data_IF_019893435911
#
_entry.id   IF_019893435911
#
_cell.length_a   1.000
_cell.length_b   1.000
_cell.length_c   1.000
_cell.angle_alpha   90.00
_cell.angle_beta   90.00
_cell.angle_gamma   90.00
#
_symmetry.space_group_name_H-M   'P 1'
#
loop_
_entity.id
_entity.type
_entity.pdbx_description
1 polymer ?
#
# COMPACT_ATOMS: atom_id res chain seq x y z
N UNK A 1 -4.87 37.47 53.11
CA UNK A 1 -5.12 37.60 51.40
C UNK A 1 -4.38 36.63 50.90
N UNK A 2 -5.36 35.89 50.26
CA UNK A 2 -4.59 34.28 49.60
C UNK A 2 -4.95 34.76 48.24
N UNK A 3 -3.89 35.03 47.33
CA UNK A 3 -4.26 35.17 45.64
C UNK A 3 -4.20 33.63 44.85
N UNK A 4 -5.55 33.14 44.77
CA UNK A 4 -5.47 32.46 43.68
C UNK A 4 -5.09 32.17 42.74
N UNK A 5 -4.48 31.67 42.60
CA UNK A 5 -3.65 31.19 41.10
C UNK A 5 -4.73 30.17 40.07
N UNK A 6 -5.36 31.27 39.48
CA UNK A 6 -5.93 30.30 38.27
C UNK A 6 -5.33 29.71 37.27
N UNK A 7 -5.58 28.02 37.04
CA UNK A 7 -4.43 27.53 35.98
C UNK A 7 -5.51 27.77 34.83
N UNK A 8 -4.52 28.47 33.54
CA UNK A 8 -5.26 28.48 32.69
C UNK A 8 -5.23 27.17 32.18
N UNK A 9 -5.78 26.08 31.82
CA UNK A 9 -5.95 25.05 30.76
C UNK A 9 -6.26 25.48 29.44
N UNK A 10 -4.83 25.23 29.07
CA UNK A 10 -4.86 25.49 27.56
C UNK A 10 -5.12 23.96 26.62
N UNK A 11 -7.00 24.59 26.54
CA UNK A 11 -7.22 23.16 25.73
C UNK A 11 -6.40 23.01 24.30
N UNK A 12 -5.84 22.72 24.13
CA UNK A 12 -4.96 22.29 22.47
C UNK A 12 -5.75 21.21 21.16
N UNK A 13 -6.57 22.26 20.88
CA UNK A 13 -7.91 21.30 20.10
C UNK A 13 -6.88 21.02 19.19
N UNK A 14 -6.61 18.82 19.70
CA UNK A 14 -5.97 18.26 18.29
C UNK A 14 -6.68 18.22 16.83
N UNK A 15 -5.58 19.21 16.10
CA UNK A 15 -6.03 19.48 14.68
C UNK A 15 -6.13 17.72 14.06
N UNK A 16 -7.39 17.43 13.49
CA UNK A 16 -7.62 16.13 13.00
C UNK A 16 -6.74 15.86 11.92
N UNK A 17 -5.86 15.85 11.77
CA UNK A 17 -4.98 15.21 10.37
C UNK A 17 -5.64 14.68 9.47
N UNK A 18 -5.74 15.12 8.45
CA UNK A 18 -6.70 14.88 6.83
C UNK A 18 -5.33 14.45 6.06
N UNK A 19 -5.96 13.34 5.42
CA UNK A 19 -5.12 13.03 3.69
C UNK A 19 -4.14 13.93 3.01
N UNK A 20 -5.48 15.44 2.74
CA UNK A 20 -4.72 16.44 1.97
C UNK A 20 -3.56 16.90 3.24
N UNK A 21 -3.01 16.77 4.65
CA UNK A 21 -2.08 17.50 5.23
C UNK A 21 -0.87 16.47 5.12
N UNK A 22 -0.85 15.23 5.10
CA UNK A 22 -0.43 13.96 4.96
C UNK A 22 0.32 14.03 3.60
N UNK A 23 -0.27 14.68 2.66
CA UNK A 23 0.37 14.46 1.00
C UNK A 23 1.12 16.00 1.04
N UNK A 24 0.91 16.85 1.92
CA UNK A 24 1.45 18.28 1.56
C UNK A 24 2.78 17.95 2.55
N UNK A 25 2.80 17.56 3.69
CA UNK A 25 3.79 17.08 4.90
C UNK A 25 4.77 16.57 4.65
N UNK A 26 4.32 14.89 3.55
CA UNK A 26 5.36 13.84 3.12
C UNK A 26 5.61 14.34 1.57
N UNK A 27 5.26 15.22 0.53
CA UNK A 27 5.03 15.83 -0.27
C UNK A 27 5.19 14.25 -1.18
N UNK A 28 3.91 14.12 -1.12
CA UNK A 28 3.48 13.04 -2.01
C UNK A 28 3.14 13.28 -3.14
N UNK A 29 3.49 12.25 -4.41
CA UNK A 29 2.69 12.56 -5.81
C UNK A 29 1.81 12.05 -6.20
N UNK A 30 1.15 11.78 -7.33
CA UNK A 30 0.16 10.79 -7.65
C UNK A 30 0.93 9.77 -7.69
N UNK A 31 0.06 8.47 -8.16
CA UNK A 31 1.28 7.70 -8.67
C UNK A 31 0.08 6.95 -9.84
N UNK A 32 0.40 7.38 -11.23
CA UNK A 32 -0.86 6.67 -12.25
C UNK A 32 -1.29 5.81 -12.50
N UNK A 33 0.12 5.29 -12.73
CA UNK A 33 -0.52 3.76 -13.23
C UNK A 33 -0.80 2.59 -12.17
N UNK A 34 -1.01 3.05 -10.51
CA UNK A 34 -1.97 2.02 -9.69
C UNK A 34 -2.70 2.90 -9.29
N UNK A 35 -2.42 4.00 -9.07
CA UNK A 35 -3.31 5.16 -8.32
C UNK A 35 -2.70 5.38 -6.51
N UNK A 36 -3.35 5.87 -6.02
CA UNK A 36 -2.72 6.24 -4.67
C UNK A 36 -1.60 7.57 -5.01
N UNK A 37 -1.18 7.75 -3.76
CA UNK A 37 -0.08 9.11 -3.74
C UNK A 37 1.10 8.54 -2.89
N UNK A 38 2.52 8.63 -3.68
CA UNK A 38 3.36 8.15 -2.82
C UNK A 38 4.61 9.17 -3.51
N UNK A 39 5.90 8.97 -2.36
CA UNK A 39 7.59 9.45 -2.57
C UNK A 39 8.44 8.40 -2.41
N UNK A 40 9.57 8.23 -2.91
CA UNK A 40 10.46 7.87 -3.03
C UNK A 40 11.20 7.85 -1.75
N UNK A 41 11.33 6.78 -0.66
CA UNK A 41 11.84 7.56 0.29
C UNK A 41 13.58 6.89 0.86
N UNK A 42 13.66 5.59 -0.09
CA UNK A 42 14.79 5.19 -0.27
C UNK A 42 14.99 4.24 -1.43
N UNK A 43 16.17 4.31 -2.13
CA UNK A 43 16.90 3.57 -3.09
C UNK A 43 18.24 3.27 -3.04
N UNK A 44 18.33 1.48 -3.08
CA UNK A 44 19.85 1.36 -2.91
C UNK A 44 20.63 2.04 -3.92
N UNK A 45 22.23 2.06 -3.86
CA UNK A 45 23.27 2.15 -4.58
C UNK A 45 23.64 0.97 -4.89
N UNK A 46 22.93 -0.25 -4.82
CA UNK A 46 23.81 -1.15 -5.42
C UNK A 46 22.80 -1.97 -5.96
N UNK A 47 23.42 -2.62 -6.83
CA UNK A 47 22.34 -3.80 -7.80
C UNK A 47 22.62 -4.75 -8.17
N UNK A 48 21.86 -5.84 -8.60
CA UNK A 48 21.88 -7.06 -8.43
C UNK A 48 21.98 -6.95 -9.65
N UNK A 49 22.81 -7.82 -10.39
CA UNK A 49 22.40 -8.60 -12.12
C UNK A 49 21.24 -9.11 -12.28
N UNK A 50 20.64 -9.42 -13.83
CA UNK A 50 19.50 -9.90 -13.97
C UNK A 50 19.69 -11.27 -13.49
N UNK A 51 20.31 -11.86 -14.16
CA UNK A 51 20.82 -13.62 -13.93
C UNK A 51 20.42 -14.29 -12.41
N UNK A 52 20.30 -13.28 -11.66
CA UNK A 52 20.57 -13.27 -10.20
C UNK A 52 19.12 -12.97 -9.14
N UNK A 53 18.15 -12.29 -10.37
CA UNK A 53 16.62 -12.39 -9.85
C UNK A 53 15.89 -13.03 -10.12
N UNK A 54 14.99 -12.79 -9.44
CA UNK A 54 13.47 -13.47 -9.95
C UNK A 54 13.20 -13.72 -11.27
N UNK A 55 12.59 -14.53 -11.74
CA UNK A 55 11.97 -15.12 -13.08
C UNK A 55 10.96 -13.89 -13.36
N UNK A 56 11.02 -13.24 -14.80
CA UNK A 56 9.98 -12.09 -15.05
C UNK A 56 10.41 -10.35 -14.59
N UNK A 57 11.86 -10.50 -14.31
CA UNK A 57 12.65 -9.32 -13.98
C UNK A 57 12.97 -9.10 -15.09
N UNK A 58 13.27 -7.78 -15.29
CA UNK A 58 13.53 -7.08 -17.10
C UNK A 58 14.34 -6.24 -16.48
N UNK A 59 15.86 -7.10 -16.94
CA UNK A 59 17.39 -6.30 -16.34
C UNK A 59 17.62 -6.21 -14.69
N UNK A 60 18.53 -5.57 -14.60
CA UNK A 60 19.24 -5.32 -13.70
C UNK A 60 18.49 -4.68 -12.76
N UNK A 61 18.09 -4.79 -11.61
CA UNK A 61 17.59 -4.31 -10.21
C UNK A 61 18.62 -3.63 -9.01
N UNK A 62 18.39 -2.76 -8.05
CA UNK A 62 18.97 -2.14 -6.97
C UNK A 62 18.27 -3.12 -6.17
N UNK A 63 19.04 -3.38 -5.21
CA UNK A 63 19.18 -3.76 -3.85
C UNK A 63 17.61 -3.91 -3.42
N UNK A 64 17.12 -2.62 -3.20
CA UNK A 64 16.05 -2.50 -2.44
C UNK A 64 15.62 -1.08 -2.82
N UNK A 65 14.53 -0.74 -2.85
CA UNK A 65 13.58 0.43 -2.75
C UNK A 65 12.47 0.77 -1.36
N UNK A 66 12.09 1.87 -1.25
CA UNK A 66 11.05 1.95 -0.10
C UNK A 66 9.96 3.40 -0.56
N UNK A 67 8.76 3.35 -0.20
CA UNK A 67 8.29 4.50 -0.59
C UNK A 67 7.22 4.63 0.90
N UNK A 68 6.60 6.10 0.92
CA UNK A 68 5.47 6.05 1.51
C UNK A 68 4.43 6.15 0.52
N UNK A 69 3.58 5.56 0.67
CA UNK A 69 2.00 5.15 0.25
C UNK A 69 1.34 5.44 0.76
N UNK A 70 0.15 6.56 0.29
CA UNK A 70 -1.27 6.93 0.59
C UNK A 70 -2.32 6.65 -0.41
N UNK A 71 -3.28 6.29 0.62
CA UNK A 71 -4.50 5.95 -0.43
C UNK A 71 -5.64 6.69 0.49
N UNK A 72 -6.80 7.00 -0.51
CA UNK A 72 -7.85 7.56 -0.26
C UNK A 72 -9.52 6.91 -0.67
N UNK A 73 -10.67 7.54 -0.02
CA UNK A 73 -11.51 7.13 -0.93
C UNK A 73 -11.92 7.01 -2.39
N UNK A 74 -10.71 8.27 -2.91
CA UNK A 74 -11.28 8.69 -3.89
C UNK A 74 -10.04 7.72 -5.38
N UNK A 75 -9.00 7.17 -4.85
CA UNK A 75 -8.00 6.85 -5.19
C UNK A 75 -7.24 5.30 -4.03
N UNK A 76 -7.42 4.46 -4.57
CA UNK A 76 -6.98 2.96 -4.11
C UNK A 76 -5.70 2.58 -5.33
N UNK A 77 -5.37 1.48 -4.72
CA UNK A 77 -3.97 0.24 -5.45
C UNK A 77 -4.83 -0.67 -6.43
N UNK A 78 -4.99 0.08 -7.92
CA UNK A 78 -5.74 -1.10 -8.66
C UNK A 78 -4.90 -2.36 -8.56
N UNK A 79 -5.41 -3.75 -8.81
CA UNK A 79 -4.49 -4.74 -8.85
C UNK A 79 -4.03 -5.02 -10.05
N UNK A 80 -2.57 -5.00 -9.75
CA UNK A 80 -1.48 -5.10 -10.08
C UNK A 80 -0.42 -6.18 -9.90
N UNK A 81 0.83 -6.69 -10.12
CA UNK A 81 1.86 -7.70 -10.07
C UNK A 81 3.08 -7.28 -10.54
N UNK A 82 3.84 -7.62 -9.42
CA UNK A 82 5.48 -7.76 -9.83
C UNK A 82 6.22 -9.16 -9.50
N UNK A 83 7.27 -9.09 -10.13
CA UNK A 83 7.93 -10.25 -10.45
C UNK A 83 8.71 -10.84 -8.55
N UNK A 84 9.08 -9.45 -8.28
CA UNK A 84 9.66 -9.15 -6.58
C UNK A 84 8.87 -9.55 -5.56
N UNK A 85 9.24 -9.15 -4.02
CA UNK A 85 8.49 -9.52 -2.82
C UNK A 85 8.10 -7.89 -2.64
N UNK A 86 7.06 -7.63 -2.30
CA UNK A 86 6.38 -6.36 -1.45
C UNK A 86 6.52 -6.62 -0.21
N UNK A 87 6.73 -5.60 0.55
CA UNK A 87 6.48 -5.69 1.91
C UNK A 87 5.25 -4.56 2.78
N UNK A 88 4.22 -4.54 2.55
CA UNK A 88 3.73 -3.47 3.13
C UNK A 88 3.83 -3.37 4.85
N UNK A 89 3.94 -1.93 4.63
CA UNK A 89 4.20 -1.29 6.31
C UNK A 89 2.29 -0.81 6.74
N UNK A 90 1.91 -0.97 7.48
CA UNK A 90 0.77 0.50 7.70
C UNK A 90 1.28 1.16 9.19
N UNK A 91 1.61 2.69 8.97
CA UNK A 91 2.03 3.63 9.82
C UNK A 91 0.73 4.42 10.48
N UNK A 92 -0.27 5.03 9.44
CA UNK A 92 -1.50 5.53 10.48
C UNK A 92 -2.43 5.57 9.59
N UNK A 93 -3.68 5.92 10.15
CA UNK A 93 -4.54 6.40 9.53
C UNK A 93 -6.21 5.14 9.53
N UNK A 94 -7.08 5.00 8.84
CA UNK A 94 -7.89 4.05 9.05
C UNK A 94 -7.46 2.49 8.19
N UNK A 95 -8.03 1.69 8.50
CA UNK A 95 -7.78 0.10 7.95
C UNK A 95 -7.58 0.12 6.62
N UNK A 96 -6.55 -0.80 5.97
CA UNK A 96 -7.01 -0.87 4.64
C UNK A 96 -7.05 -2.48 4.42
N UNK A 97 -7.99 -2.69 3.35
CA UNK A 97 -8.23 -4.11 2.90
C UNK A 97 -7.59 -4.22 1.49
N UNK A 98 -6.80 -5.57 1.57
CA UNK A 98 -6.03 -5.60 0.46
C UNK A 98 -6.18 -7.02 -0.19
N UNK A 99 -7.13 -6.80 -0.73
CA UNK A 99 -7.16 -8.07 -1.93
C UNK A 99 -5.48 -9.03 -2.42
N UNK A 100 -5.25 -10.57 -2.22
CA UNK A 100 -4.54 -10.78 -2.95
C UNK A 100 -4.65 -12.16 -4.22
N UNK A 101 -4.69 -12.46 -5.26
CA UNK A 101 -4.74 -13.84 -6.06
C UNK A 101 -3.60 -14.14 -6.36
N UNK A 102 -3.93 -15.25 -5.70
CA UNK A 102 -2.44 -16.12 -5.92
C UNK A 102 -2.23 -17.60 -7.17
N UNK A 103 -1.21 -17.74 -7.83
CA UNK A 103 -1.14 -18.17 -8.62
C UNK A 103 -1.81 -19.56 -9.02
N UNK A 104 -1.93 -19.81 -7.41
CA UNK A 104 -2.41 -21.50 -6.95
C UNK A 104 -3.74 -21.36 -7.15
N UNK A 105 -4.75 -19.98 -7.76
CA UNK A 105 -6.24 -19.75 -7.89
C UNK A 105 -7.20 -19.88 -6.68
N UNK A 106 -6.18 -19.39 -5.81
CA UNK A 106 -6.57 -19.18 -4.45
C UNK A 106 -6.82 -17.69 -4.00
N UNK A 107 -7.70 -16.83 -3.40
CA UNK A 107 -8.27 -15.48 -3.17
C UNK A 107 -7.97 -15.44 -2.10
N UNK A 108 -7.44 -14.27 -1.32
CA UNK A 108 -7.12 -13.53 -0.03
C UNK A 108 -7.51 -12.66 -0.07
N UNK A 109 -8.21 -11.93 1.16
CA UNK A 109 -8.17 -10.93 1.78
C UNK A 109 -7.71 -10.33 2.76
N UNK A 110 -6.62 -9.57 3.31
CA UNK A 110 -5.91 -9.18 4.64
C UNK A 110 -6.51 -7.43 4.70
N UNK A 111 -6.66 -7.37 5.93
CA UNK A 111 -6.84 -6.02 6.50
C UNK A 111 -5.93 -5.46 7.31
N UNK A 112 -4.68 -4.54 6.71
CA UNK A 112 -3.67 -3.81 7.19
C UNK A 112 -4.34 -2.51 8.04
N UNK A 113 -3.78 -2.85 9.23
CA UNK A 113 -4.14 -1.77 10.28
C UNK A 113 -3.04 -2.22 11.29
N UNK A 114 -3.51 -1.61 12.75
CA UNK A 114 -2.80 -1.74 14.24
C UNK A 114 -4.11 -2.47 15.19
N UNK A 115 -5.15 -2.54 14.60
CA UNK A 115 -6.20 -4.09 15.65
C UNK A 115 -5.89 -5.22 15.34
N UNK A 116 -4.78 -5.16 16.70
CA UNK A 116 -4.25 -6.94 16.43
C UNK A 116 -5.42 -8.19 16.82
N UNK A 117 -6.41 -7.29 17.75
CA UNK A 117 -7.48 -8.33 18.47
C UNK A 117 -8.58 -8.57 17.28
N UNK A 118 -8.73 -7.75 15.88
CA UNK A 118 -9.50 -8.07 15.31
C UNK A 118 -9.10 -8.57 13.96
N UNK A 119 -8.13 -8.80 14.17
CA UNK A 119 -7.23 -9.58 13.65
C UNK A 119 -6.25 -8.73 12.04
N UNK A 120 -6.32 -7.41 12.42
CA UNK A 120 -5.36 -6.34 11.39
C UNK A 120 -3.69 -6.87 11.65
N UNK A 121 -3.25 -7.02 10.75
CA UNK A 121 -1.84 -6.98 10.04
C UNK A 121 -1.32 -5.61 10.18
N UNK A 122 -0.22 -5.29 10.94
CA UNK A 122 0.61 -3.53 10.71
C UNK A 122 1.60 -3.94 9.82
N UNK A 123 1.82 -5.43 9.22
CA UNK A 123 2.78 -5.40 8.35
C UNK A 123 2.32 -6.67 7.41
N UNK A 124 2.23 -6.97 6.02
CA UNK A 124 2.19 -7.75 4.66
C UNK A 124 2.93 -7.99 3.91
N UNK A 125 3.61 -9.54 3.99
CA UNK A 125 4.14 -9.77 2.60
C UNK A 125 3.38 -10.30 1.57
N UNK A 126 3.70 -9.52 0.43
CA UNK A 126 3.10 -9.79 -0.88
C UNK A 126 4.32 -10.28 -1.78
N UNK A 127 4.06 -11.92 -1.69
CA UNK A 127 5.15 -12.64 -3.00
C UNK A 127 4.89 -12.25 -4.27
N UNK A 128 6.37 -12.69 -4.66
CA UNK A 128 6.53 -12.32 -6.12
C UNK A 128 5.47 -13.47 -7.05
N UNK A 129 4.97 -12.42 -8.13
CA UNK A 129 3.52 -12.74 -9.01
C UNK A 129 2.55 -13.51 -8.27
N UNK A 130 1.90 -12.30 -6.87
CA UNK A 130 0.61 -12.62 -6.64
C UNK A 130 0.08 -11.13 -6.91
N UNK A 131 -1.05 -11.45 -7.53
CA UNK A 131 -1.64 -10.01 -7.44
C UNK A 131 -2.40 -9.55 -6.39
N UNK A 132 -1.96 -8.70 -6.30
CA UNK A 132 -2.37 -7.37 -5.14
C UNK A 132 -3.09 -6.24 -5.41
N UNK A 133 -4.19 -5.90 -4.52
CA UNK A 133 -4.28 -4.14 -4.45
C UNK A 133 -5.19 -4.19 -3.50
N UNK A 134 -5.36 -2.47 -3.33
CA UNK A 134 -5.08 -2.15 -1.74
C UNK A 134 -6.84 -0.98 -1.72
N UNK A 135 -7.60 -1.54 -0.70
CA UNK A 135 -8.48 0.19 -0.94
C UNK A 135 -8.65 0.21 0.68
N UNK A 136 -8.93 1.05 1.34
CA UNK A 136 -9.72 2.05 2.46
C UNK A 136 -10.61 0.67 2.61
N UNK A 137 -10.95 0.27 4.41
CA UNK A 137 -11.98 -0.19 5.03
C UNK A 137 -13.21 0.96 4.64
N UNK A 138 -14.33 0.30 5.11
CA UNK A 138 -15.82 0.73 4.60
C UNK A 138 -15.92 2.03 5.44
N UNK A 139 -16.03 3.17 5.08
CA UNK A 139 -15.76 4.54 5.78
C UNK A 139 -14.60 5.27 6.30
N UNK A 140 -13.88 4.07 5.76
CA UNK A 140 -12.10 4.99 5.77
C UNK A 140 -11.75 6.46 4.99
N UNK A 141 -11.29 7.18 5.52
CA UNK A 141 -10.77 8.77 5.25
C UNK A 141 -9.50 8.72 4.33
N UNK A 142 -8.62 8.15 4.99
CA UNK A 142 -7.10 7.79 4.74
C UNK A 142 -6.10 7.11 5.05
N UNK A 143 -5.52 6.35 4.80
CA UNK A 143 -4.54 5.51 4.85
C UNK A 143 -2.95 6.03 4.56
N UNK A 144 -1.61 6.30 5.75
CA UNK A 144 -0.47 6.29 5.36
C UNK A 144 0.07 4.85 5.38
N UNK A 145 0.51 3.89 4.37
CA UNK A 145 1.43 3.20 4.50
C UNK A 145 2.82 3.29 3.98
N UNK A 146 3.41 2.14 4.20
CA UNK A 146 4.52 2.28 3.49
C UNK A 146 5.27 1.13 2.56
N UNK A 147 5.68 0.50 1.62
CA UNK A 147 5.96 -0.42 0.89
C UNK A 147 7.80 -0.38 0.97
N UNK A 148 8.28 -1.62 0.63
CA UNK A 148 9.59 -1.91 0.57
C UNK A 148 9.78 -3.32 -0.25
N UNK A 149 10.36 -3.26 -1.46
CA UNK A 149 10.76 -4.14 -2.16
C UNK A 149 12.33 -4.64 -2.07
N UNK A 150 12.85 -5.84 -2.06
CA UNK A 150 13.93 -6.30 -2.74
C UNK A 150 13.52 -7.46 -3.01
N UNK A 151 13.86 -7.80 -4.20
CA UNK A 151 14.74 -6.57 -5.25
C UNK A 151 13.83 -5.26 -5.03
N UNK A 152 14.52 -4.20 -5.45
CA UNK A 152 13.86 -2.97 -5.74
C UNK A 152 13.08 -2.62 -6.92
N UNK A 153 12.10 -2.06 -6.62
CA UNK A 153 10.93 -1.57 -7.77
C UNK A 153 11.46 -1.08 -8.91
N UNK A 154 10.63 -1.51 -10.35
CA UNK A 154 11.27 -0.90 -11.43
C UNK A 154 9.74 -0.91 -11.78
N UNK A 155 9.23 0.01 -12.99
CA UNK A 155 7.83 0.19 -13.70
C UNK A 155 8.31 -1.21 -14.84
N UNK A 156 9.67 -1.13 -15.24
CA UNK A 156 9.52 -2.39 -16.07
C UNK A 156 8.93 -3.75 -15.90
N UNK A 157 8.88 -4.17 -14.37
CA UNK A 157 8.29 -5.66 -14.06
C UNK A 157 6.69 -5.30 -13.85
N UNK A 158 6.19 -3.69 -13.70
CA UNK A 158 4.90 -3.96 -13.90
C UNK A 158 4.00 -3.90 -14.54
N UNK A 159 3.27 -5.22 -14.09
CA UNK A 159 1.81 -5.88 -14.62
C UNK A 159 0.71 -5.21 -13.92
N UNK A 160 -0.67 -4.26 -14.20
CA UNK A 160 -1.76 -4.12 -14.64
C UNK A 160 -2.62 -5.23 -14.55
N UNK A 161 -3.63 -5.62 -13.82
CA UNK A 161 -4.60 -6.95 -13.91
C UNK A 161 -5.75 -6.04 -14.95
N UNK A 162 -5.89 -7.27 -15.71
CA UNK A 162 -7.46 -6.99 -16.95
C UNK A 162 -8.45 -7.97 -16.45
N UNK A 163 -9.19 -7.19 -15.87
CA UNK A 163 -10.40 -7.30 -14.94
C UNK A 163 -11.26 -8.52 -15.88
N UNK A 164 -11.13 -8.85 -17.02
CA UNK A 164 -12.19 -10.46 -17.40
C UNK A 164 -11.08 -11.11 -17.71
N UNK A 165 -10.13 -11.07 -17.27
CA UNK A 165 -8.83 -11.70 -17.49
C UNK A 165 -8.56 -12.61 -16.39
N UNK A 166 -8.58 -11.43 -14.99
CA UNK A 166 -8.59 -11.91 -13.61
C UNK A 166 -9.77 -13.07 -12.91
N UNK A 167 -11.19 -12.21 -13.93
CA UNK A 167 -12.35 -12.59 -13.57
C UNK A 167 -12.11 -14.49 -13.61
N UNK A 168 -12.01 -14.61 -15.11
CA UNK A 168 -11.97 -15.78 -15.94
C UNK A 168 -10.61 -16.54 -14.89
N UNK A 169 -9.91 -16.41 -14.62
CA UNK A 169 -8.96 -16.86 -13.74
C UNK A 169 -9.53 -17.61 -12.24
N UNK A 170 -9.72 -16.49 -11.40
CA UNK A 170 -10.30 -16.45 -10.30
C UNK A 170 -11.82 -16.18 -10.39
N UNK A 171 -12.34 -17.13 -10.72
CA UNK A 171 -14.00 -16.77 -10.73
C UNK A 171 -14.93 -16.64 -9.39
N UNK A 172 -13.98 -17.47 -8.29
CA UNK A 172 -14.77 -17.08 -7.06
C UNK A 172 -14.51 -15.65 -6.55
N UNK A 173 -13.74 -15.20 -6.80
CA UNK A 173 -13.29 -13.48 -6.57
C UNK A 173 -14.07 -12.48 -7.59
N UNK A 174 -14.83 -12.81 -8.03
CA UNK A 174 -14.88 -12.13 -9.36
C UNK A 174 -15.70 -10.59 -8.73
N UNK A 175 -16.41 -10.50 -7.64
CA UNK A 175 -16.84 -9.27 -7.35
C UNK A 175 -15.99 -8.79 -6.94
N UNK A 176 -15.11 -9.34 -5.80
CA UNK A 176 -14.20 -8.56 -5.40
C UNK A 176 -13.34 -8.03 -6.48
N UNK A 177 -12.56 -8.66 -7.39
CA UNK A 177 -12.22 -8.05 -8.75
C UNK A 177 -12.65 -6.99 -9.18
N UNK A 178 -13.64 -6.78 -9.37
CA UNK A 178 -14.41 -5.67 -10.05
C UNK A 178 -13.92 -4.23 -9.20
N UNK A 179 -13.93 -4.64 -7.70
CA UNK A 179 -13.76 -3.71 -6.65
C UNK A 179 -12.40 -3.05 -6.83
N UNK A 180 -11.43 -3.99 -7.42
CA UNK A 180 -9.99 -3.74 -7.04
C UNK A 180 -9.50 -3.71 -8.77
N UNK A 181 -10.09 -3.36 -10.07
CA UNK A 181 -10.23 -2.69 -11.18
C UNK A 181 -10.66 -1.81 -11.98
N UNK A 182 -10.48 -0.67 -12.38
CA UNK A 182 -10.72 0.02 -13.25
C UNK A 182 -11.50 -0.14 -14.09
#
# INVERSE_FOLDING_TARGET
MRRSRATAFWCYAVAIMTGEDVKRLLQLTPLELEGGFFRETYRSRWQVAAEYLPEGTRGPRFIGTAIYYLITPESFSTLHRLPGTEVFHFYMGDPVVMLQLHPDGMSRTVTLGTDLVRGQEPQVVVRGNVWQGCRLAHGGKWALMGTTMSPGFDYADYTTGVRDELIAQYPDAAELIREYTK
#
